data_IF_246397658748
#
_entry.id   IF_246397658748
#
_cell.length_a   1.000
_cell.length_b   1.000
_cell.length_c   1.000
_cell.angle_alpha   90.00
_cell.angle_beta   90.00
_cell.angle_gamma   90.00
#
_symmetry.space_group_name_H-M   'P 1'
#
loop_
_entity.id
_entity.type
_entity.pdbx_description
1 polymer ?
#
# COMPACT_ATOMS: atom_id res chain seq x y z
N UNK A 1 5.63 22.97 -10.46
CA UNK A 1 5.49 23.81 -11.45
C UNK A 1 4.37 24.20 -12.20
N UNK A 2 4.20 25.54 -12.74
CA UNK A 2 2.64 25.41 -13.05
C UNK A 2 3.00 25.52 -14.47
N UNK A 3 1.68 24.68 -15.16
CA UNK A 3 1.94 24.01 -16.25
C UNK A 3 1.83 25.52 -17.21
N UNK A 4 2.63 26.18 -17.62
CA UNK A 4 2.62 27.42 -18.33
C UNK A 4 2.18 26.73 -20.00
N UNK A 5 1.54 25.85 -20.15
CA UNK A 5 0.72 25.81 -21.51
C UNK A 5 -0.58 25.76 -20.70
N UNK A 6 -1.79 26.59 -21.25
CA UNK A 6 -3.27 26.31 -20.27
C UNK A 6 -4.00 25.05 -21.31
N UNK A 7 -3.23 23.88 -21.26
CA UNK A 7 -3.93 22.76 -21.77
C UNK A 7 -3.56 21.75 -20.55
N UNK A 8 -4.70 21.12 -20.50
CA UNK A 8 -4.80 19.88 -19.63
C UNK A 8 -4.15 18.71 -19.35
N UNK A 9 -3.25 17.87 -19.22
CA UNK A 9 -2.53 16.77 -19.85
C UNK A 9 -3.35 15.30 -19.09
N UNK A 10 -3.91 15.98 -18.44
CA UNK A 10 -4.87 14.78 -18.05
C UNK A 10 -6.16 14.40 -19.03
N UNK A 11 -6.53 15.54 -19.49
CA UNK A 11 -7.61 15.52 -20.91
C UNK A 11 -6.40 14.76 -22.38
N UNK A 12 -5.75 14.73 -22.08
CA UNK A 12 -4.85 13.72 -23.52
C UNK A 12 -5.50 12.64 -23.90
N UNK A 13 -5.65 12.27 -24.62
CA UNK A 13 -6.53 10.47 -25.13
C UNK A 13 -5.37 9.71 -25.56
N UNK A 14 -4.89 8.78 -25.15
CA UNK A 14 -4.07 7.44 -25.66
C UNK A 14 -4.75 7.09 -26.48
N UNK A 15 -3.63 6.16 -27.50
CA UNK A 15 -3.78 4.97 -28.22
C UNK A 15 -5.27 4.05 -28.01
N UNK A 16 -5.45 3.88 -26.94
CA UNK A 16 -5.80 2.93 -26.09
C UNK A 16 -7.32 3.80 -26.52
N UNK A 17 -7.56 4.98 -26.36
CA UNK A 17 -8.93 5.85 -26.90
C UNK A 17 -9.47 6.10 -24.73
N UNK A 18 -8.85 5.96 -23.80
CA UNK A 18 -8.49 6.33 -22.73
C UNK A 18 -8.06 7.77 -23.15
N UNK A 19 -8.77 8.80 -21.50
CA UNK A 19 -7.52 9.84 -21.27
C UNK A 19 -6.41 9.54 -20.34
N UNK A 20 -5.74 10.10 -20.10
CA UNK A 20 -4.33 9.92 -19.49
C UNK A 20 -4.93 9.87 -17.86
N UNK A 21 -6.22 10.79 -17.62
CA UNK A 21 -6.82 10.79 -16.25
C UNK A 21 -7.51 9.14 -15.95
N UNK A 22 -7.65 8.74 -17.03
CA UNK A 22 -8.68 7.27 -17.09
C UNK A 22 -7.76 6.41 -16.86
N UNK A 23 -6.76 6.71 -17.64
CA UNK A 23 -5.65 5.20 -17.40
C UNK A 23 -4.86 5.30 -16.27
N UNK A 24 -4.40 6.53 -15.84
CA UNK A 24 -4.06 6.33 -14.57
C UNK A 24 -4.91 6.03 -13.33
N UNK A 25 -6.09 6.12 -12.91
CA UNK A 25 -7.11 5.78 -12.65
C UNK A 25 -7.25 4.21 -12.23
N UNK A 26 -6.84 3.58 -13.97
CA UNK A 26 -7.16 2.16 -13.99
C UNK A 26 -5.48 1.63 -13.21
N UNK A 27 -4.58 2.44 -13.63
CA UNK A 27 -3.76 2.02 -13.05
C UNK A 27 -2.93 1.65 -11.68
N UNK A 28 -3.22 3.03 -10.84
CA UNK A 28 -3.80 2.72 -9.28
C UNK A 28 -4.67 1.84 -9.22
N UNK A 29 -5.96 1.22 -9.64
CA UNK A 29 -6.95 0.22 -9.25
C UNK A 29 -5.52 -1.53 -9.55
N UNK A 30 -5.29 -0.91 -10.35
CA UNK A 30 -4.23 -2.09 -10.41
C UNK A 30 -3.40 -2.68 -9.61
N UNK A 31 -2.54 -1.20 -9.46
CA UNK A 31 -1.85 -1.02 -7.88
C UNK A 31 -2.15 -2.26 -7.27
N UNK A 32 -3.75 -1.36 -6.50
CA UNK A 32 -4.75 -1.71 -4.72
C UNK A 32 -4.92 -2.81 -5.17
N UNK A 33 -5.10 -3.55 -6.69
CA UNK A 33 -5.30 -4.73 -6.63
C UNK A 33 -4.08 -5.76 -6.45
N UNK A 34 -2.88 -5.63 -6.76
CA UNK A 34 -1.97 -5.79 -6.51
C UNK A 34 -1.86 -6.44 -5.06
N UNK A 35 -1.39 -5.37 -4.62
CA UNK A 35 -1.30 -4.80 -3.17
C UNK A 35 -2.05 -5.82 -1.61
N UNK A 36 -3.46 -5.65 -2.71
CA UNK A 36 -4.12 -7.15 -2.20
C UNK A 36 -3.93 -8.22 -2.18
N UNK A 37 -3.76 -8.48 -2.97
CA UNK A 37 -3.22 -9.94 -3.40
C UNK A 37 -1.77 -10.09 -3.01
N UNK A 38 -0.78 -9.35 -2.79
CA UNK A 38 0.55 -9.47 -1.30
C UNK A 38 0.25 -9.64 -0.15
N UNK A 39 -0.79 -9.06 0.54
CA UNK A 39 -1.26 -8.92 1.77
C UNK A 39 -1.72 -10.22 2.06
N UNK A 40 -3.05 -10.13 1.08
CA UNK A 40 -3.74 -12.08 1.33
C UNK A 40 -2.62 -12.86 1.03
N UNK A 41 -1.85 -13.20 0.26
CA UNK A 41 -0.65 -14.10 0.37
C UNK A 41 -0.02 -14.06 1.30
N UNK A 42 0.71 -12.97 2.06
CA UNK A 42 1.39 -13.08 3.58
C UNK A 42 0.30 -13.34 4.97
N UNK A 43 -0.87 -13.24 4.13
CA UNK A 43 -1.93 -13.93 5.48
C UNK A 43 -1.75 -15.32 5.38
N UNK A 44 -2.40 -15.37 4.11
CA UNK A 44 -1.97 -17.03 3.78
C UNK A 44 -0.63 -17.82 4.07
N UNK A 45 0.00 -17.27 4.22
CA UNK A 45 1.42 -17.95 4.14
C UNK A 45 2.03 -18.59 5.95
N UNK A 46 0.83 -18.05 6.69
CA UNK A 46 0.97 -18.66 8.28
C UNK A 46 -0.76 -18.63 8.20
N UNK A 47 -1.18 -19.43 9.59
CA UNK A 47 -2.23 -19.69 9.72
C UNK A 47 -2.55 -19.89 11.49
N UNK A 48 -2.73 -19.06 12.14
CA UNK A 48 -2.77 -19.06 13.67
C UNK A 48 -3.32 -19.78 14.23
N UNK A 49 -2.60 -20.56 15.30
CA UNK A 49 -3.39 -21.72 16.20
C UNK A 49 -4.16 -21.41 17.17
N UNK A 50 -3.57 -20.20 17.61
CA UNK A 50 -3.76 -19.75 19.33
C UNK A 50 -4.81 -18.31 19.26
N UNK A 51 -5.29 -17.59 17.84
CA UNK A 51 -6.19 -17.02 18.29
C UNK A 51 -6.85 -16.17 16.76
N UNK A 52 -8.02 -16.37 16.44
CA UNK A 52 -8.37 -15.46 15.27
C UNK A 52 -8.34 -14.16 14.69
N UNK A 53 -7.76 -14.43 13.54
CA UNK A 53 -7.98 -13.25 12.78
C UNK A 53 -9.26 -12.25 12.60
N UNK A 54 -9.52 -11.12 12.43
CA UNK A 54 -9.96 -10.10 12.11
C UNK A 54 -10.24 -9.91 10.85
N UNK A 55 -9.36 -10.04 9.76
CA UNK A 55 -8.30 -9.20 9.09
C UNK A 55 -9.22 -7.41 8.81
N UNK A 56 -9.10 -6.92 9.93
CA UNK A 56 -8.93 -5.13 10.20
C UNK A 56 -8.19 -4.76 9.32
N UNK A 57 -6.98 -4.82 9.42
CA UNK A 57 -5.88 -4.07 8.72
C UNK A 57 -6.02 -5.09 7.08
N UNK A 58 -6.18 -6.34 6.67
CA UNK A 58 -6.75 -6.61 5.16
C UNK A 58 -7.49 -5.87 4.34
N UNK A 59 -8.29 -5.51 5.23
CA UNK A 59 -9.69 -5.02 4.83
C UNK A 59 -10.07 -3.01 5.48
N UNK A 60 -9.00 -2.48 5.63
CA UNK A 60 -8.58 -1.12 5.83
C UNK A 60 -8.16 -0.23 4.90
N UNK A 61 -7.24 -0.86 3.40
CA UNK A 61 -6.78 -0.68 2.32
C UNK A 61 -8.11 -0.43 1.82
N UNK A 62 -7.92 1.39 1.19
CA UNK A 62 -8.64 1.49 -0.03
C UNK A 62 -7.46 2.94 -0.66
N UNK A 63 -7.82 3.27 -2.34
CA UNK A 63 -7.14 4.04 -3.04
C UNK A 63 -8.46 5.16 -2.63
N UNK A 64 -8.23 6.35 -1.76
CA UNK A 64 -9.04 7.65 -2.04
C UNK A 64 -8.41 8.17 -3.04
N UNK A 65 -9.57 8.91 -4.08
CA UNK A 65 -9.15 9.01 -5.87
C UNK A 65 -8.02 10.44 -5.80
N UNK A 66 -7.09 10.03 -5.20
CA UNK A 66 -6.36 11.69 -5.33
C UNK A 66 -4.48 10.91 -5.85
N UNK A 67 -5.15 10.58 -6.81
CA UNK A 67 -4.28 10.56 -8.45
C UNK A 67 -3.59 11.53 -8.49
N UNK A 68 -2.35 11.67 -8.12
CA UNK A 68 -1.62 13.20 -8.33
C UNK A 68 -0.45 13.12 -9.20
N UNK A 69 -0.63 13.12 -10.03
CA UNK A 69 0.41 12.61 -11.82
C UNK A 69 1.11 13.93 -11.84
N UNK A 70 2.27 13.68 -11.79
CA UNK A 70 3.30 14.97 -11.56
C UNK A 70 4.17 15.19 -13.27
N UNK A 71 3.99 15.28 -14.73
CA UNK A 71 3.79 15.02 -15.75
C UNK A 71 5.43 15.47 -16.38
N UNK A 72 6.30 16.08 -15.38
CA UNK A 72 7.41 15.98 -15.70
C UNK A 72 8.28 15.32 -15.00
N UNK A 73 7.71 14.37 -14.05
CA UNK A 73 8.44 12.94 -13.77
C UNK A 73 8.13 11.56 -13.92
N UNK A 74 7.09 11.84 -14.80
CA UNK A 74 6.46 10.50 -15.31
C UNK A 74 6.29 9.73 -14.03
N UNK A 75 5.70 10.62 -12.78
CA UNK A 75 5.28 9.67 -11.73
C UNK A 75 3.96 9.49 -11.03
N UNK A 76 3.67 8.71 -10.49
CA UNK A 76 2.21 8.34 -10.23
C UNK A 76 2.07 8.48 -8.46
N UNK A 77 1.71 9.30 -7.90
CA UNK A 77 2.12 9.17 -5.94
C UNK A 77 0.37 8.47 -6.20
N UNK A 78 0.47 7.89 -5.68
CA UNK A 78 -0.78 7.16 -4.69
C UNK A 78 -0.65 7.11 -3.17
N UNK A 79 -2.05 7.81 -2.96
CA UNK A 79 -1.99 8.11 -1.89
C UNK A 79 -2.84 6.52 -0.93
N UNK A 80 -1.85 5.82 -0.60
CA UNK A 80 -3.01 4.73 0.34
C UNK A 80 -3.66 5.58 1.22
N UNK A 81 -4.86 4.96 1.42
CA UNK A 81 -5.71 5.26 2.53
C UNK A 81 -6.43 4.39 2.89
N UNK A 82 -6.15 4.94 4.51
CA UNK A 82 -6.50 3.86 5.70
C UNK A 82 -7.76 4.13 6.07
N UNK A 83 -9.09 3.07 6.80
CA UNK A 83 -9.63 3.60 7.33
C UNK A 83 -9.02 3.22 8.98
N UNK A 84 -9.94 3.69 10.07
CA UNK A 84 -9.33 3.48 11.19
C UNK A 84 -9.35 2.11 11.59
N UNK A 85 -9.69 1.11 11.23
CA UNK A 85 -9.13 -0.38 11.46
C UNK A 85 -8.12 -0.73 11.02
N UNK A 86 -7.01 -0.12 10.50
CA UNK A 86 -6.00 -0.28 10.36
C UNK A 86 -5.20 0.12 11.70
N UNK A 87 -5.42 1.30 12.41
CA UNK A 87 -5.07 1.47 13.37
C UNK A 87 -4.83 0.67 14.50
N UNK A 88 -3.94 -0.15 15.69
CA UNK A 88 -4.11 -0.70 16.22
C UNK A 88 -3.77 0.36 17.71
N UNK A 89 -4.31 -0.24 18.47
CA UNK A 89 -3.90 0.31 20.03
C UNK A 89 -2.67 -0.58 20.36
N UNK A 90 -1.80 -0.25 20.76
CA UNK A 90 -0.64 -1.28 21.81
C UNK A 90 -2.05 -1.73 23.04
N UNK A 91 -0.90 -3.10 23.35
CA UNK A 91 -1.80 -3.56 24.51
C UNK A 91 -0.59 -3.52 25.97
N UNK A 92 0.55 -2.58 25.72
CA UNK A 92 1.29 -2.51 26.50
C UNK A 92 1.42 -1.13 26.61
N UNK A 93 0.80 0.21 25.81
CA UNK A 93 0.74 1.53 25.91
C UNK A 93 -0.35 2.20 25.28
N UNK A 94 -0.55 3.46 25.56
CA UNK A 94 -1.99 4.69 24.32
C UNK A 94 -1.71 4.60 23.33
N UNK A 95 0.22 4.30 22.65
CA UNK A 95 0.03 4.31 21.55
C UNK A 95 -0.54 3.45 20.63
N UNK A 96 -1.06 4.62 19.64
CA UNK A 96 -1.98 3.74 18.31
C UNK A 96 -0.66 3.55 16.91
N UNK A 97 -0.86 2.29 16.42
CA UNK A 97 -0.17 2.09 15.26
C UNK A 97 -0.23 1.99 14.08
N UNK A 98 -0.10 2.18 13.12
CA UNK A 98 -0.47 2.04 11.74
C UNK A 98 -0.32 0.29 11.66
N UNK A 99 -0.95 -0.12 11.20
CA UNK A 99 -0.69 -1.99 11.16
C UNK A 99 0.07 -2.40 9.90
N UNK A 100 -0.21 -1.27 9.07
CA UNK A 100 0.17 -2.10 7.70
C UNK A 100 1.37 -1.63 7.77
N UNK A 101 2.11 -0.48 8.34
CA UNK A 101 3.15 -0.44 7.93
C UNK A 101 4.38 -1.43 9.07
N UNK A 102 3.37 -1.62 10.23
CA UNK A 102 4.24 -2.50 11.22
C UNK A 102 4.43 -3.74 10.80
N UNK A 103 3.25 -3.98 9.86
CA UNK A 103 3.14 -5.50 9.20
C UNK A 103 4.26 -5.80 8.24
N UNK A 104 4.37 -4.73 7.32
CA UNK A 104 4.75 -4.66 6.50
C UNK A 104 6.95 -4.60 6.32
N UNK A 105 7.10 -3.88 7.49
CA UNK A 105 8.61 -3.97 8.03
C UNK A 105 8.61 -4.86 9.00
N UNK A 106 7.61 -5.59 9.92
CA UNK A 106 8.11 -6.29 10.77
C UNK A 106 8.10 -5.79 12.00
N UNK A 107 8.48 -6.61 13.26
CA UNK A 107 9.23 -5.23 14.45
C UNK A 107 9.59 -6.67 15.21
N UNK A 108 10.24 -5.90 16.61
CA UNK A 108 11.03 -6.95 18.16
C UNK A 108 10.81 -5.96 18.80
N UNK A 109 10.30 -6.29 20.06
CA UNK A 109 10.41 -5.64 21.22
C UNK A 109 11.45 -5.69 21.58
N UNK A 110 12.20 -4.64 22.19
CA UNK A 110 13.41 -4.68 22.92
C UNK A 110 13.59 -5.53 23.99
N UNK A 111 12.13 -5.95 24.89
CA UNK A 111 12.79 -6.42 26.39
C UNK A 111 11.05 -6.40 26.85
N UNK A 112 11.07 -7.94 27.27
CA UNK A 112 9.97 -8.30 28.21
C UNK A 112 9.89 -10.07 28.04
N UNK A 113 9.09 -10.89 28.86
CA UNK A 113 9.61 -12.36 29.05
C UNK A 113 8.92 -12.66 27.64
N UNK A 114 8.14 -11.85 26.63
CA UNK A 114 7.06 -12.55 25.44
C UNK A 114 8.82 -11.62 24.63
N UNK A 115 9.52 -10.94 24.35
CA UNK A 115 10.50 -10.69 23.62
C UNK A 115 10.40 -11.84 22.17
N UNK A 116 11.30 -13.06 22.89
CA UNK A 116 11.68 -13.90 22.07
C UNK A 116 10.43 -14.76 21.53
N UNK A 117 9.10 -14.26 21.51
CA UNK A 117 8.00 -15.32 21.10
C UNK A 117 7.33 -14.95 19.55
N UNK A 118 7.43 -15.33 19.02
CA UNK A 118 7.11 -15.20 17.56
C UNK A 118 5.80 -15.01 17.33
N UNK A 119 5.28 -13.61 16.46
CA UNK A 119 4.02 -13.14 16.37
C UNK A 119 3.01 -12.15 17.51
N UNK A 120 4.34 -12.04 19.19
CA UNK A 120 3.86 -10.96 20.03
C UNK A 120 5.48 -10.71 20.19
N UNK A 121 6.23 -10.97 20.42
CA UNK A 121 7.57 -10.57 20.66
C UNK A 121 8.14 -10.04 19.38
N UNK A 122 8.05 -10.50 18.57
CA UNK A 122 8.52 -10.20 17.20
C UNK A 122 7.64 -10.50 15.82
N UNK A 123 8.31 -10.45 14.57
CA UNK A 123 7.23 -10.84 14.12
C UNK A 123 8.18 -10.57 12.27
N UNK A 124 8.91 -10.70 11.39
CA UNK A 124 9.29 -10.93 10.27
C UNK A 124 8.45 -10.38 9.14
N UNK A 125 8.79 -9.04 8.76
CA UNK A 125 8.21 -7.90 7.67
C UNK A 125 7.85 -8.61 6.47
N UNK A 126 5.87 -8.31 5.80
CA UNK A 126 5.90 -9.00 5.17
C UNK A 126 6.19 -8.30 3.85
N UNK A 127 6.99 -7.38 3.71
CA UNK A 127 7.34 -6.58 2.64
C UNK A 127 6.44 -6.66 1.66
N UNK A 128 4.92 -6.70 1.38
CA UNK A 128 4.16 -6.74 0.62
C UNK A 128 3.76 -5.37 -0.21
N UNK A 129 4.43 -4.17 0.24
CA UNK A 129 4.26 -2.89 -0.31
C UNK A 129 5.36 -3.19 -1.93
N UNK A 130 6.38 -3.20 -1.22
CA UNK A 130 7.73 -3.74 -2.34
C UNK A 130 7.49 -5.05 -3.25
N UNK A 131 7.05 -5.76 -2.92
CA UNK A 131 6.44 -6.97 -3.79
C UNK A 131 4.82 -6.63 -4.64
N UNK A 132 4.74 -5.84 -4.07
CA UNK A 132 3.84 -5.15 -4.94
C UNK A 132 3.75 -4.11 -6.01
N UNK A 133 5.42 -3.17 -5.55
CA UNK A 133 5.94 -2.37 -6.55
C UNK A 133 6.78 -2.80 -7.86
N UNK A 134 7.18 -4.35 -7.20
CA UNK A 134 8.01 -4.98 -7.89
C UNK A 134 7.08 -6.08 -9.17
N UNK A 135 5.88 -6.31 -8.46
CA UNK A 135 4.83 -7.21 -9.59
C UNK A 135 4.53 -6.04 -10.63
N UNK A 136 4.15 -4.91 -9.85
CA UNK A 136 3.59 -3.57 -11.06
C UNK A 136 4.28 -3.57 -12.13
N UNK A 137 5.60 -3.23 -11.68
CA UNK A 137 6.79 -3.09 -13.23
C UNK A 137 7.00 -4.12 -13.52
N UNK A 138 6.45 -5.26 -13.45
CA UNK A 138 6.94 -6.15 -14.61
C UNK A 138 5.49 -5.95 -15.53
N UNK A 139 5.09 -5.33 -15.39
CA UNK A 139 3.91 -4.64 -16.50
C UNK A 139 3.78 -3.12 -16.28
N UNK A 140 4.65 -2.07 -16.62
CA UNK A 140 4.37 -0.67 -16.60
C UNK A 140 4.89 -0.27 -17.94
N UNK A 141 4.12 -0.27 -18.60
CA UNK A 141 4.28 0.53 -19.98
C UNK A 141 4.58 1.95 -19.92
N UNK A 142 3.73 2.40 -19.30
CA UNK A 142 3.64 3.76 -19.37
C UNK A 142 5.15 4.51 -18.68
N UNK A 143 5.73 3.91 -17.59
CA UNK A 143 7.03 3.84 -17.08
C UNK A 143 6.59 4.69 -15.73
N UNK A 144 5.20 4.07 -15.31
CA UNK A 144 4.87 4.86 -14.18
C UNK A 144 5.72 4.40 -13.22
N UNK A 145 6.64 5.27 -12.28
CA UNK A 145 7.54 5.34 -10.65
C UNK A 145 6.42 5.49 -9.72
N UNK A 146 5.74 4.58 -8.73
CA UNK A 146 5.15 4.35 -7.50
C UNK A 146 5.70 5.39 -6.85
N UNK A 147 5.40 6.38 -5.99
CA UNK A 147 5.05 7.04 -4.90
C UNK A 147 4.22 6.11 -4.02
N UNK A 148 4.35 6.03 -2.74
CA UNK A 148 3.40 5.78 -1.59
C UNK A 148 3.66 6.91 -0.47
N UNK A 149 2.64 7.27 -0.10
CA UNK A 149 2.33 8.11 1.21
C UNK A 149 1.72 7.81 2.48
N UNK A 150 2.04 7.39 3.47
CA UNK A 150 1.53 7.20 4.54
C UNK A 150 1.12 8.59 5.19
#
# INVERSE_FOLDING_TARGET
>A
MNNTLGFDLRKLVLPTGNTIEKQLKAEADRFLKILQEEIDAWYFSYTPTIYNRTYNMRDSISVDDVVKVYPSKNQLVIDIVYSDDAFHKSLWSDNVINSIELMNEGYKVKSGWHKDIANFGYREGGHFIEKAIARFNKNNPLGIDIKINY
#
